data_IF_230016924449
#
_entry.id   IF_230016924449
#
_cell.length_a   1.000
_cell.length_b   1.000
_cell.length_c   1.000
_cell.angle_alpha   90.00
_cell.angle_beta   90.00
_cell.angle_gamma   90.00
#
_symmetry.space_group_name_H-M   'P 1'
#
loop_
_entity.id
_entity.type
_entity.pdbx_description
1 polymer ?
#
# COMPACT_ATOMS: atom_id res chain seq x y z
N UNK A 1 11.46 2.96 -49.18
CA UNK A 1 10.41 3.32 -49.65
C UNK A 1 9.36 2.01 -49.28
N UNK A 2 8.13 2.14 -49.02
CA UNK A 2 7.54 2.79 -48.12
C UNK A 2 6.35 2.17 -47.06
N UNK A 3 5.86 2.95 -46.11
CA UNK A 3 4.86 1.64 -44.98
C UNK A 3 3.28 1.89 -45.25
N UNK A 4 2.71 0.74 -45.63
CA UNK A 4 1.17 0.85 -46.09
C UNK A 4 0.60 0.64 -44.37
N UNK A 5 -0.04 1.99 -44.38
CA UNK A 5 -1.07 2.03 -43.48
C UNK A 5 -1.89 0.92 -41.88
N UNK A 6 -0.83 1.05 -40.95
CA UNK A 6 -2.04 1.00 -39.66
C UNK A 6 -2.36 2.45 -39.69
N UNK A 7 -3.65 2.05 -39.93
CA UNK A 7 -4.72 2.98 -39.19
C UNK A 7 -4.87 3.63 -37.91
N UNK A 8 -4.07 4.45 -37.09
CA UNK A 8 -4.52 5.11 -35.80
C UNK A 8 -5.94 4.79 -35.20
N UNK A 9 -6.22 3.76 -34.78
CA UNK A 9 -7.28 4.33 -34.55
C UNK A 9 -6.96 4.89 -32.65
N UNK A 10 -7.93 6.25 -32.98
CA UNK A 10 -6.99 7.07 -31.81
C UNK A 10 -8.10 6.88 -30.74
N UNK A 11 -9.08 5.85 -30.42
CA UNK A 11 -9.84 5.22 -29.72
C UNK A 11 -10.15 4.32 -28.95
N UNK A 12 -9.42 4.29 -27.29
CA UNK A 12 -9.59 3.54 -26.14
C UNK A 12 -9.05 4.50 -25.62
N UNK A 13 -9.81 5.68 -25.22
CA UNK A 13 -9.34 6.37 -23.84
C UNK A 13 -10.63 6.82 -23.15
N UNK A 14 -11.65 5.49 -23.01
CA UNK A 14 -12.29 5.84 -21.73
C UNK A 14 -12.59 4.28 -20.62
N UNK A 15 -11.30 4.99 -19.33
CA UNK A 15 -12.05 4.30 -18.57
C UNK A 15 -13.55 5.22 -18.20
N UNK A 16 -14.57 4.83 -18.22
CA UNK A 16 -16.33 4.57 -18.38
C UNK A 16 -16.37 5.52 -17.39
N UNK A 17 -17.00 6.40 -16.85
CA UNK A 17 -16.91 7.95 -16.25
C UNK A 17 -18.17 7.41 -15.04
N UNK A 18 -17.05 6.46 -14.05
CA UNK A 18 -18.20 5.84 -12.75
C UNK A 18 -17.94 7.08 -12.04
N UNK A 19 -19.37 7.76 -11.38
CA UNK A 19 -19.60 8.78 -11.06
C UNK A 19 -18.17 9.11 -9.88
N UNK A 20 -17.64 10.16 -9.81
CA UNK A 20 -16.84 11.01 -9.31
C UNK A 20 -16.93 10.69 -7.54
N UNK A 21 -18.35 11.25 -6.91
CA UNK A 21 -18.51 10.87 -5.64
C UNK A 21 -19.22 9.40 -5.22
N UNK A 22 -18.68 8.35 -5.98
CA UNK A 22 -18.82 7.38 -5.38
C UNK A 22 -17.00 6.58 -5.39
N UNK A 23 -16.49 7.11 -5.94
CA UNK A 23 -14.73 6.78 -5.88
C UNK A 23 -13.99 7.41 -5.12
N UNK A 24 -13.11 6.86 -3.90
CA UNK A 24 -12.22 7.26 -2.73
C UNK A 24 -10.75 6.90 -3.47
N UNK A 25 -10.54 7.34 -4.75
CA UNK A 25 -9.02 7.37 -5.22
C UNK A 25 -8.18 7.79 -4.72
N UNK A 26 -7.11 6.66 -4.09
CA UNK A 26 -6.00 6.90 -3.37
C UNK A 26 -5.04 6.83 -4.22
N UNK A 27 -4.63 8.02 -4.66
CA UNK A 27 -3.19 8.16 -5.29
C UNK A 27 -2.28 8.15 -4.20
N UNK A 28 -1.66 7.11 -3.82
CA UNK A 28 -0.39 6.97 -3.62
C UNK A 28 0.31 7.57 -5.04
N UNK A 29 1.11 7.92 -5.46
CA UNK A 29 2.30 7.68 -6.11
C UNK A 29 1.98 6.17 -7.11
N UNK A 30 1.57 5.57 -7.42
CA UNK A 30 0.16 4.64 -7.74
C UNK A 30 0.71 4.29 -9.20
N UNK A 31 1.48 3.33 -9.26
CA UNK A 31 1.61 1.96 -9.79
C UNK A 31 0.00 1.22 -10.76
N UNK A 32 -0.62 2.17 -11.37
CA UNK A 32 -1.19 1.67 -12.87
C UNK A 32 -0.62 0.58 -13.69
N UNK A 33 -0.51 0.07 -14.00
CA UNK A 33 -0.42 -0.94 -14.94
C UNK A 33 -0.44 -0.40 -16.55
N UNK A 34 -0.19 0.56 -16.53
CA UNK A 34 0.10 1.48 -18.22
C UNK A 34 1.31 1.08 -18.56
N UNK A 35 2.01 0.93 -20.04
CA UNK A 35 3.67 0.97 -19.82
C UNK A 35 3.31 2.92 -20.03
N UNK A 36 3.23 3.77 -19.70
CA UNK A 36 3.28 4.90 -19.37
C UNK A 36 3.10 5.94 -18.42
N UNK A 37 2.84 5.45 -17.31
CA UNK A 37 2.73 5.86 -16.22
C UNK A 37 3.73 6.49 -15.38
N UNK A 38 4.42 7.51 -15.39
CA UNK A 38 5.20 8.29 -14.83
C UNK A 38 5.49 7.91 -13.33
N UNK A 39 5.99 7.59 -12.60
CA UNK A 39 6.69 7.36 -11.34
C UNK A 39 7.34 8.09 -10.74
N UNK A 40 6.58 8.83 -9.62
CA UNK A 40 7.64 9.72 -8.54
C UNK A 40 7.36 8.91 -7.24
N UNK A 41 8.36 7.61 -7.15
CA UNK A 41 8.87 7.09 -6.06
C UNK A 41 9.80 8.13 -5.71
N UNK A 42 9.06 8.41 -3.89
CA UNK A 42 10.46 8.88 -3.14
C UNK A 42 11.53 8.06 -3.37
N UNK A 43 12.55 8.26 -3.80
CA UNK A 43 13.88 7.14 -4.10
C UNK A 43 13.85 6.27 -5.20
N UNK A 44 14.73 6.04 -5.85
CA UNK A 44 14.96 6.31 -7.62
C UNK A 44 15.10 4.81 -8.24
N UNK A 45 15.28 4.35 -9.25
CA UNK A 45 15.73 3.30 -10.67
C UNK A 45 14.76 2.08 -10.63
N UNK A 46 14.75 1.99 -11.69
CA UNK A 46 15.31 2.25 -12.87
C UNK A 46 14.32 2.05 -14.48
N UNK A 47 14.71 2.54 -15.21
CA UNK A 47 14.77 2.76 -17.27
C UNK A 47 13.38 2.44 -17.73
N UNK A 48 12.63 3.22 -18.32
CA UNK A 48 12.24 3.28 -19.40
C UNK A 48 12.30 5.12 -19.69
N UNK A 49 13.12 5.56 -20.80
CA UNK A 49 13.90 6.70 -21.06
C UNK A 49 13.85 8.19 -20.62
N UNK A 50 14.95 8.15 -19.98
CA UNK A 50 15.27 9.11 -19.23
C UNK A 50 14.75 10.47 -19.72
N UNK A 51 14.32 10.87 -18.53
CA UNK A 51 14.68 12.43 -18.05
C UNK A 51 15.75 12.23 -16.77
N UNK A 52 16.80 12.91 -17.00
CA UNK A 52 17.67 12.06 -15.30
C UNK A 52 17.43 13.36 -14.21
N UNK A 53 16.40 13.32 -13.45
CA UNK A 53 16.80 14.42 -12.71
C UNK A 53 18.25 13.40 -11.71
N UNK A 54 19.27 14.32 -12.36
CA UNK A 54 20.64 14.54 -12.10
C UNK A 54 20.43 14.10 -9.71
N UNK A 55 20.70 13.04 -9.69
CA UNK A 55 20.81 12.63 -8.47
C UNK A 55 20.65 14.09 -7.11
N UNK A 56 19.25 14.44 -7.24
CA UNK A 56 18.72 15.10 -5.80
C UNK A 56 17.34 15.41 -4.98
N UNK A 57 17.29 14.77 -4.23
CA UNK A 57 16.54 15.21 -2.93
C UNK A 57 15.24 15.59 -2.95
N UNK A 58 14.51 15.02 -1.94
CA UNK A 58 12.71 15.80 -2.00
C UNK A 58 12.88 17.03 -1.64
N UNK A 59 12.99 18.20 -2.17
CA UNK A 59 12.93 19.43 -1.95
C UNK A 59 11.61 19.91 -2.14
N UNK A 60 10.87 20.80 -2.03
CA UNK A 60 9.06 21.68 -1.93
C UNK A 60 8.50 21.33 -2.95
N UNK A 61 9.75 21.94 -4.14
CA UNK A 61 9.77 21.84 -5.42
C UNK A 61 9.00 20.72 -5.95
N UNK A 62 9.18 19.46 -6.12
CA UNK A 62 9.37 18.10 -6.07
C UNK A 62 7.21 18.26 -5.72
N UNK A 63 7.66 18.54 -4.90
CA UNK A 63 5.46 17.94 -4.21
C UNK A 63 4.53 18.38 -4.93
N UNK A 64 5.19 20.14 -5.49
CA UNK A 64 3.83 20.63 -6.36
C UNK A 64 3.75 20.36 -7.71
N UNK A 65 4.82 20.21 -8.00
CA UNK A 65 4.86 19.88 -9.61
C UNK A 65 4.39 18.44 -9.49
N UNK A 66 4.53 17.33 -8.81
CA UNK A 66 4.12 15.67 -8.81
C UNK A 66 2.37 16.05 -8.46
N UNK A 67 2.49 16.53 -7.46
CA UNK A 67 0.99 16.84 -7.59
C UNK A 67 -0.23 17.41 -8.93
N UNK A 68 0.53 18.57 -9.18
CA UNK A 68 -0.19 18.66 -10.52
C UNK A 68 0.19 17.98 -11.75
N UNK A 69 1.46 17.10 -11.74
CA UNK A 69 0.99 15.95 -13.08
C UNK A 69 0.38 14.98 -12.35
N UNK A 70 0.22 14.30 -11.36
CA UNK A 70 -0.72 13.34 -11.14
C UNK A 70 -2.44 13.67 -10.94
N UNK A 71 -2.65 14.67 -10.71
CA UNK A 71 -4.02 15.61 -11.21
C UNK A 71 -4.45 15.33 -12.44
N UNK A 72 -3.24 15.93 -13.26
CA UNK A 72 -3.31 16.11 -15.27
C UNK A 72 -3.71 14.12 -15.34
N UNK A 73 -2.62 13.81 -14.97
CA UNK A 73 -2.84 12.40 -15.40
C UNK A 73 -4.04 11.56 -15.35
N UNK A 74 -4.62 11.62 -13.83
CA UNK A 74 -5.78 11.12 -13.83
C UNK A 74 -7.16 11.78 -13.99
N UNK A 75 -6.90 13.02 -14.62
CA UNK A 75 -8.36 13.76 -14.91
C UNK A 75 -9.14 14.41 -13.98
N UNK A 76 -8.52 14.80 -12.67
CA UNK A 76 -9.04 14.98 -11.51
C UNK A 76 -8.46 16.58 -11.10
N UNK A 77 -9.38 17.08 -10.24
CA UNK A 77 -9.68 18.24 -9.86
C UNK A 77 -8.76 18.35 -8.29
N UNK A 78 -8.86 17.50 -7.63
CA UNK A 78 -8.51 16.99 -6.14
C UNK A 78 -7.87 15.44 -6.41
N UNK A 79 -7.34 15.19 -5.28
CA UNK A 79 -6.88 13.73 -4.85
C UNK A 79 -6.68 13.41 -3.01
N UNK A 80 -5.95 12.38 -2.94
CA UNK A 80 -6.21 11.78 -1.58
C UNK A 80 -4.30 11.34 -1.45
N UNK A 81 -3.68 12.08 -1.02
CA UNK A 81 -2.28 11.92 -1.44
C UNK A 81 -1.64 11.00 -0.21
N UNK A 82 -0.81 10.50 -0.67
CA UNK A 82 0.19 9.55 0.14
C UNK A 82 1.69 9.85 -0.13
N UNK A 83 2.26 10.22 0.89
CA UNK A 83 3.95 10.38 0.70
C UNK A 83 4.17 8.73 0.97
N UNK A 84 4.68 8.89 -0.24
CA UNK A 84 5.68 7.66 -0.53
C UNK A 84 6.98 6.82 0.43
N UNK A 85 7.57 7.82 1.10
CA UNK A 85 8.67 7.32 1.99
C UNK A 85 8.62 8.73 2.97
N UNK A 86 9.75 8.84 4.10
CA UNK A 86 9.96 9.68 4.72
C UNK A 86 11.23 10.30 4.34
N UNK A 87 11.59 11.46 4.43
CA UNK A 87 12.67 12.19 3.79
C UNK A 87 13.55 12.55 5.07
N UNK A 88 14.69 11.86 5.11
CA UNK A 88 15.90 12.74 6.36
C UNK A 88 16.62 13.67 5.62
N UNK A 89 16.60 14.03 4.26
CA UNK A 89 17.24 15.26 3.52
C UNK A 89 17.06 16.73 3.25
N UNK A 90 15.27 16.61 3.76
CA UNK A 90 14.86 18.10 3.90
C UNK A 90 14.71 18.45 5.29
N UNK A 91 13.97 19.63 5.74
CA UNK A 91 13.67 19.81 6.89
C UNK A 91 11.87 19.76 7.00
N UNK A 92 11.58 19.00 8.27
CA UNK A 92 10.07 17.93 8.18
C UNK A 92 9.57 19.38 7.93
N UNK A 93 9.78 20.42 8.56
CA UNK A 93 8.36 21.84 8.38
C UNK A 93 8.50 22.07 7.16
N UNK A 94 9.53 21.93 6.35
CA UNK A 94 9.25 22.38 5.00
C UNK A 94 8.60 21.44 3.89
N UNK A 95 8.96 20.58 4.15
CA UNK A 95 7.84 18.78 3.72
C UNK A 95 6.39 19.55 4.38
N UNK A 96 6.31 19.51 5.44
CA UNK A 96 4.91 19.36 5.95
C UNK A 96 4.06 21.25 5.50
N UNK A 97 4.95 21.93 5.42
CA UNK A 97 4.24 23.33 4.88
C UNK A 97 3.74 23.04 3.38
N UNK A 98 4.68 22.32 2.48
CA UNK A 98 4.36 21.99 1.21
C UNK A 98 3.13 21.36 1.09
N UNK A 99 2.92 20.30 1.47
CA UNK A 99 2.03 19.36 2.01
C UNK A 99 0.51 20.32 2.13
N UNK A 100 0.61 20.74 3.58
CA UNK A 100 -0.32 22.03 4.13
C UNK A 100 -0.91 22.70 2.74
N UNK A 101 -0.10 23.65 1.86
CA UNK A 101 -0.55 24.32 0.94
C UNK A 101 -0.94 23.43 -0.01
N UNK A 102 -0.83 22.52 -0.46
CA UNK A 102 -1.32 21.41 -1.24
C UNK A 102 -2.85 21.31 -1.26
N UNK A 103 -2.76 21.28 0.05
CA UNK A 103 -4.44 21.07 1.13
C UNK A 103 -5.20 21.99 0.69
N UNK A 104 -4.54 22.97 1.32
CA UNK A 104 -5.48 24.71 0.92
C UNK A 104 -5.62 25.28 -0.24
N UNK A 105 -4.86 24.99 -1.31
CA UNK A 105 -5.25 24.90 -2.72
C UNK A 105 -6.42 23.83 -3.25
N UNK A 106 -6.85 22.89 -2.38
CA UNK A 106 -7.81 21.78 -2.37
C UNK A 106 -6.87 21.44 -4.15
N UNK A 107 -6.07 21.01 -4.05
CA UNK A 107 -5.88 19.51 -5.07
C UNK A 107 -5.37 18.82 -4.11
N UNK A 108 -5.40 18.57 -2.86
CA UNK A 108 -5.61 17.42 -1.63
C UNK A 108 -7.01 17.41 -1.02
N UNK A 109 -7.54 16.55 -0.81
CA UNK A 109 -8.52 16.25 0.58
C UNK A 109 -8.07 16.17 1.55
N UNK A 110 -7.30 15.16 1.43
CA UNK A 110 -6.30 14.30 2.60
C UNK A 110 -5.10 13.56 1.90
N UNK A 111 -3.97 14.22 3.22
CA UNK A 111 -2.91 13.42 3.47
C UNK A 111 -2.60 12.06 4.18
N UNK A 112 -1.53 11.18 4.02
CA UNK A 112 -0.91 10.51 4.61
C UNK A 112 0.66 10.19 4.40
N UNK A 113 0.68 8.98 5.16
CA UNK A 113 2.11 8.63 4.86
C UNK A 113 2.01 6.99 4.84
N UNK A 114 3.40 6.63 3.59
CA UNK A 114 3.94 5.26 3.38
C UNK A 114 5.21 5.31 4.15
N UNK A 115 4.97 3.92 4.74
CA UNK A 115 6.57 3.20 5.48
C UNK A 115 7.77 4.56 6.33
N UNK A 116 7.41 4.52 7.22
CA UNK A 116 8.52 5.48 8.01
C UNK A 116 8.58 4.89 9.46
N UNK A 117 9.78 5.39 10.38
CA UNK A 117 9.31 5.11 12.09
C UNK A 117 8.17 5.02 12.79
N UNK A 118 7.89 5.13 13.63
CA UNK A 118 6.70 5.18 14.92
C UNK A 118 7.09 7.19 15.02
N UNK A 119 8.83 7.10 15.36
CA UNK A 119 8.92 8.43 15.54
C UNK A 119 8.97 9.45 15.10
N UNK A 120 9.17 9.01 13.68
CA UNK A 120 9.47 10.10 12.63
C UNK A 120 7.68 10.37 12.33
N UNK A 121 6.69 9.66 12.30
CA UNK A 121 5.32 10.22 12.15
C UNK A 121 5.05 10.69 13.17
N UNK A 122 5.43 10.70 14.39
CA UNK A 122 5.11 11.13 15.59
C UNK A 122 5.65 12.51 15.36
N UNK A 123 7.00 13.08 15.05
CA UNK A 123 7.47 14.49 15.01
C UNK A 123 6.88 15.02 14.00
N UNK A 124 6.00 14.49 12.73
CA UNK A 124 5.67 15.42 11.71
C UNK A 124 4.29 16.26 11.70
N UNK A 125 3.62 15.07 12.93
CA UNK A 125 2.40 15.95 13.26
C UNK A 125 2.31 17.39 14.30
N UNK A 126 2.87 18.21 13.41
CA UNK A 126 3.13 19.97 13.86
C UNK A 126 1.80 20.82 13.68
N UNK A 127 0.99 20.55 14.19
CA UNK A 127 -0.37 22.01 14.07
C UNK A 127 -0.62 22.44 12.71
N UNK A 128 -0.19 21.51 11.54
CA UNK A 128 -0.04 21.67 10.09
C UNK A 128 -1.18 20.64 9.70
N UNK A 129 -1.71 20.70 8.75
CA UNK A 129 -2.86 20.14 8.08
C UNK A 129 -2.25 17.95 8.44
N UNK A 130 -3.07 17.19 9.30
CA UNK A 130 -2.48 15.82 9.70
C UNK A 130 -2.77 15.11 8.64
N UNK A 131 -1.56 14.11 9.06
CA UNK A 131 -1.77 12.48 8.35
C UNK A 131 -2.39 12.06 8.74
N UNK A 132 -4.17 11.43 7.82
CA UNK A 132 -5.06 10.71 8.14
C UNK A 132 -5.19 9.05 8.04
N UNK A 133 -3.83 8.93 7.36
CA UNK A 133 -3.58 7.33 6.86
C UNK A 133 -2.33 6.92 6.88
N UNK A 134 -1.63 5.81 7.58
CA UNK A 134 -0.32 5.16 6.99
C UNK A 134 -0.45 3.93 6.72
N UNK A 135 0.25 3.90 5.69
CA UNK A 135 0.24 2.79 4.54
C UNK A 135 1.59 1.68 4.64
N UNK A 136 1.29 0.86 5.88
CA UNK A 136 2.50 -0.11 6.23
C UNK A 136 2.31 -1.36 5.56
N UNK A 137 3.60 -1.96 5.90
CA UNK A 137 3.94 -3.08 5.30
C UNK A 137 2.85 -4.13 6.43
N UNK A 138 1.85 -5.00 6.17
CA UNK A 138 1.78 -5.62 7.17
C UNK A 138 0.77 -7.33 7.00
N UNK A 139 0.85 -7.78 7.61
CA UNK A 139 0.36 -8.75 7.19
C UNK A 139 0.54 -10.38 7.87
N UNK A 140 -0.34 -11.27 7.51
CA UNK A 140 -0.21 -12.48 8.74
C UNK A 140 1.34 -13.18 9.08
N UNK A 141 2.02 -13.12 7.56
CA UNK A 141 3.65 -13.34 8.19
C UNK A 141 4.62 -12.61 8.27
N UNK A 142 4.18 -10.97 8.12
CA UNK A 142 4.79 -9.94 8.98
C UNK A 142 4.04 -8.92 9.50
N UNK A 143 4.07 -8.95 10.60
CA UNK A 143 3.27 -8.24 12.00
C UNK A 143 4.51 -7.29 12.64
N UNK A 144 5.50 -6.58 12.07
CA UNK A 144 6.62 -6.09 13.04
C UNK A 144 6.02 -4.23 13.04
N UNK A 145 4.67 -3.95 12.46
CA UNK A 145 4.16 -3.09 12.50
C UNK A 145 3.22 -3.20 13.96
N UNK A 146 3.13 -3.94 14.21
CA UNK A 146 2.27 -4.40 16.00
C UNK A 146 3.26 -3.56 16.78
N UNK A 147 4.25 -3.09 16.61
CA UNK A 147 5.26 -2.89 18.26
C UNK A 147 4.97 -1.98 18.34
N UNK A 148 5.71 -0.82 17.77
CA UNK A 148 5.10 0.69 17.78
C UNK A 148 4.29 1.69 16.67
N UNK A 149 4.26 1.23 15.29
CA UNK A 149 3.49 2.07 14.95
C UNK A 149 1.92 1.87 14.98
N UNK A 150 1.96 0.26 14.33
CA UNK A 150 0.06 0.90 15.00
C UNK A 150 -0.52 0.92 16.75
N UNK A 151 0.03 0.85 17.36
CA UNK A 151 0.38 1.46 18.89
C UNK A 151 -0.10 3.51 18.51
N UNK A 152 1.00 3.86 17.93
CA UNK A 152 1.52 5.11 17.58
C UNK A 152 0.32 5.56 17.13
N UNK A 153 -0.51 5.15 16.00
CA UNK A 153 -2.29 5.38 15.28
C UNK A 153 -3.06 5.64 16.29
N UNK A 154 -3.32 4.54 16.76
CA UNK A 154 -4.18 3.82 18.17
C UNK A 154 -4.21 5.33 18.88
N UNK A 155 -2.94 5.59 19.59
CA UNK A 155 -2.70 7.08 20.34
C UNK A 155 -3.02 8.14 19.82
N UNK A 156 -2.44 8.17 18.61
CA UNK A 156 -2.71 9.80 17.78
C UNK A 156 -3.92 10.08 17.61
N UNK A 157 -4.95 8.39 17.11
CA UNK A 157 -6.53 8.72 17.14
C UNK A 157 -6.71 9.39 18.66
N UNK A 158 -6.67 9.04 19.51
CA UNK A 158 -6.93 9.25 20.83
C UNK A 158 -6.84 11.18 21.34
N UNK A 159 -5.11 11.27 20.59
CA UNK A 159 -4.91 12.79 20.88
C UNK A 159 -5.78 13.74 19.98
N UNK A 160 -5.99 13.49 18.90
CA UNK A 160 -6.56 13.86 17.62
C UNK A 160 -7.98 14.18 18.04
N UNK A 161 -8.57 12.85 18.16
CA UNK A 161 -10.25 13.24 18.71
C UNK A 161 -10.63 14.05 19.90
N UNK A 162 -9.37 13.72 21.02
CA UNK A 162 -9.41 14.95 22.36
C UNK A 162 -9.54 16.54 22.23
N UNK A 163 -8.53 16.35 20.62
CA UNK A 163 -8.27 17.86 20.63
C UNK A 163 -8.82 19.17 19.70
N UNK A 164 -9.58 18.27 18.88
CA UNK A 164 -10.02 18.93 17.60
C UNK A 164 -11.89 19.07 18.15
N UNK A 165 -12.25 18.44 19.09
CA UNK A 165 -13.79 18.77 19.70
C UNK A 165 -14.72 18.50 17.99
N UNK A 166 -14.14 18.04 17.01
CA UNK A 166 -14.94 17.69 16.56
C UNK A 166 -15.71 15.82 16.49
N UNK A 167 -16.94 15.61 16.29
CA UNK A 167 -16.86 14.42 15.83
C UNK A 167 -16.36 13.58 15.26
N UNK A 168 -15.15 13.72 14.51
CA UNK A 168 -14.04 12.76 13.47
C UNK A 168 -13.61 11.61 14.16
N UNK A 169 -13.82 11.75 15.93
CA UNK A 169 -13.28 10.43 16.58
C UNK A 169 -13.69 9.46 16.61
N UNK A 170 -15.00 9.74 15.81
CA UNK A 170 -15.78 7.81 16.25
C UNK A 170 -15.52 7.18 14.17
N UNK A 171 -15.45 7.95 13.36
CA UNK A 171 -15.52 7.21 12.30
C UNK A 171 -14.49 7.70 11.72
N UNK A 172 -13.25 8.54 11.72
CA UNK A 172 -12.34 8.54 11.02
C UNK A 172 -11.16 8.80 11.63
N UNK A 173 -10.45 8.05 12.51
CA UNK A 173 -9.42 7.96 13.20
C UNK A 173 -8.56 7.59 11.84
N UNK A 174 -6.90 8.42 12.40
CA UNK A 174 -5.48 7.81 11.67
C UNK A 174 -5.43 6.33 11.20
N UNK A 175 -5.55 5.07 10.39
CA UNK A 175 -6.22 3.74 10.12
C UNK A 175 -4.81 3.46 9.25
N UNK A 176 -4.24 2.71 9.74
CA UNK A 176 -3.47 1.48 8.78
C UNK A 176 -4.41 1.39 7.43
N UNK A 177 -3.32 1.57 6.18
CA UNK A 177 -4.00 1.18 4.74
C UNK A 177 -3.38 -0.11 4.51
N UNK A 178 -3.01 -0.97 4.89
CA UNK A 178 -1.91 -2.35 4.87
C UNK A 178 -1.69 -2.63 3.01
N UNK A 179 0.06 -2.48 3.01
CA UNK A 179 -0.01 -2.88 1.46
C UNK A 179 0.62 -4.89 1.28
N UNK A 180 0.20 -5.44 0.33
CA UNK A 180 0.85 -6.71 0.32
C UNK A 180 0.04 -8.02 1.69
N UNK A 181 -1.70 -7.74 1.80
CA UNK A 181 -2.09 -8.17 2.61
C UNK A 181 -2.04 -9.97 2.05
N UNK A 182 -1.84 -10.80 1.30
CA UNK A 182 -1.53 -11.63 0.45
C UNK A 182 0.28 -12.09 -0.04
N UNK A 183 1.18 -10.97 1.23
CA UNK A 183 2.38 -11.59 1.22
C UNK A 183 2.88 -11.98 0.05
N UNK A 184 2.51 -10.96 -1.20
CA UNK A 184 2.93 -10.77 -2.70
C UNK A 184 2.55 -12.60 -3.43
N UNK A 185 1.08 -13.17 -2.95
CA UNK A 185 0.97 -14.27 -3.50
C UNK A 185 1.48 -15.47 -2.25
N UNK A 186 2.41 -15.47 -1.52
CA UNK A 186 2.08 -16.69 -0.33
C UNK A 186 1.31 -16.91 0.16
N UNK A 187 0.25 -16.32 0.47
CA UNK A 187 -1.15 -16.48 1.10
C UNK A 187 -2.30 -16.51 0.15
N UNK A 188 -1.87 -16.88 -1.11
CA UNK A 188 -2.96 -17.44 -2.24
C UNK A 188 -3.48 -18.56 -1.94
N UNK A 189 -2.22 -19.78 -1.38
CA UNK A 189 -2.04 -21.17 -2.09
C UNK A 189 -1.47 -22.02 -0.91
N UNK A 190 -1.67 -23.41 -1.21
CA UNK A 190 -0.71 -24.22 -0.16
C UNK A 190 0.53 -23.94 -0.72
N UNK A 191 1.15 -24.48 0.58
CA UNK A 191 2.83 -24.28 0.07
C UNK A 191 3.43 -25.14 -0.71
N UNK A 192 2.60 -26.52 -1.22
CA UNK A 192 3.14 -27.28 -2.26
C UNK A 192 2.46 -26.42 -3.50
N UNK A 193 1.78 -25.50 -3.41
CA UNK A 193 1.86 -25.00 -4.20
C UNK A 193 2.06 -23.43 -5.09
N UNK A 194 3.21 -23.12 -4.58
CA UNK A 194 4.20 -22.14 -4.43
C UNK A 194 5.03 -22.06 -6.33
N UNK A 195 4.92 -21.05 -6.52
CA UNK A 195 6.16 -21.06 -8.04
C UNK A 195 5.41 -20.20 -9.13
N UNK A 196 4.46 -20.06 -9.56
CA UNK A 196 3.49 -20.49 -10.56
C UNK A 196 2.51 -19.58 -11.01
N UNK A 197 3.04 -18.11 -10.82
CA UNK A 197 2.22 -16.99 -10.86
C UNK A 197 3.13 -15.71 -11.69
N UNK A 198 2.17 -15.27 -12.43
CA UNK A 198 2.55 -14.31 -13.24
C UNK A 198 3.15 -12.77 -12.57
N UNK A 199 2.22 -12.72 -11.51
CA UNK A 199 2.75 -11.57 -10.39
C UNK A 199 4.16 -11.92 -9.87
N UNK A 200 4.87 -13.53 -9.36
CA UNK A 200 6.10 -14.10 -9.17
C UNK A 200 6.95 -13.47 -9.70
N UNK A 201 6.69 -13.46 -11.59
CA UNK A 201 7.05 -13.28 -12.87
C UNK A 201 7.72 -11.31 -12.62
N UNK A 202 6.52 -11.02 -12.45
CA UNK A 202 6.64 -9.19 -12.21
C UNK A 202 7.65 -8.58 -11.07
N UNK A 203 7.37 -9.65 -10.19
CA UNK A 203 8.23 -8.92 -8.59
C UNK A 203 9.85 -9.43 -9.67
N UNK A 204 9.94 -9.93 -9.83
CA UNK A 204 11.37 -10.55 -10.60
C UNK A 204 11.70 -9.51 -11.58
N UNK A 205 11.01 -8.71 -11.83
CA UNK A 205 12.05 -7.52 -12.36
C UNK A 205 12.22 -6.36 -11.37
N UNK A 206 11.21 -6.48 -10.19
CA UNK A 206 11.75 -5.22 -9.63
C UNK A 206 12.54 -5.65 -8.22
N UNK A 207 12.48 -6.95 -8.01
CA UNK A 207 13.79 -7.37 -7.22
C UNK A 207 15.26 -7.01 -7.52
N UNK A 208 15.53 -6.87 -8.78
CA UNK A 208 16.92 -7.14 -9.56
C UNK A 208 17.22 -5.56 -9.57
N UNK A 209 16.36 -4.77 -9.27
CA UNK A 209 16.92 -3.00 -9.16
C UNK A 209 17.08 -2.98 -7.99
N UNK A 210 16.21 -3.20 -6.57
CA UNK A 210 16.02 -3.08 -5.27
C UNK A 210 17.21 -3.79 -4.48
N UNK A 211 17.50 -5.34 -5.11
CA UNK A 211 18.87 -5.68 -4.05
C UNK A 211 19.98 -6.16 -4.98
N UNK A 212 20.39 -5.93 -5.84
CA UNK A 212 21.67 -6.41 -7.01
C UNK A 212 21.81 -8.30 -6.61
N UNK A 213 20.77 -8.44 -6.41
CA UNK A 213 20.79 -10.07 -6.54
C UNK A 213 19.39 -11.12 -7.13
N UNK A 214 19.86 -12.17 -7.45
CA UNK A 214 18.39 -12.51 -8.37
C UNK A 214 17.27 -13.04 -7.48
N UNK A 215 16.35 -12.46 -8.81
CA UNK A 215 15.19 -11.75 -8.28
C UNK A 215 13.99 -12.85 -7.95
N UNK A 216 13.90 -14.16 -8.16
CA UNK A 216 12.85 -15.06 -7.74
C UNK A 216 12.66 -15.22 -6.55
N UNK A 217 13.76 -15.61 -5.74
CA UNK A 217 14.19 -15.84 -4.44
C UNK A 217 14.16 -15.17 -3.16
N UNK A 218 13.59 -13.93 -3.34
CA UNK A 218 13.69 -12.99 -2.33
C UNK A 218 12.71 -12.53 -1.62
N UNK A 219 11.30 -12.38 -1.88
CA UNK A 219 10.30 -12.06 -0.91
C UNK A 219 9.62 -13.28 -0.43
N UNK A 220 9.36 -14.06 -1.93
CA UNK A 220 8.80 -15.50 -1.51
C UNK A 220 9.87 -16.11 -0.32
N UNK A 221 10.93 -16.51 -0.62
CA UNK A 221 11.62 -16.82 0.67
C UNK A 221 11.98 -16.17 1.89
N UNK A 222 11.76 -14.53 1.71
CA UNK A 222 11.49 -14.06 2.80
C UNK A 222 10.43 -14.19 3.66
N UNK A 223 9.37 -14.42 3.02
CA UNK A 223 8.66 -14.90 3.51
C UNK A 223 8.11 -16.52 4.10
N UNK A 224 8.62 -17.36 3.10
CA UNK A 224 8.42 -18.64 3.61
C UNK A 224 9.52 -19.55 3.99
N UNK A 225 10.87 -18.75 3.58
CA UNK A 225 11.88 -19.34 4.48
C UNK A 225 11.60 -20.04 5.97
N UNK A 226 10.79 -18.78 6.54
CA UNK A 226 10.78 -19.39 8.02
C UNK A 226 9.82 -20.61 8.57
N UNK A 227 10.26 -21.25 9.62
CA UNK A 227 9.70 -22.48 9.80
C UNK A 227 8.19 -21.79 10.32
N UNK A 228 8.03 -21.20 10.89
CA UNK A 228 6.92 -19.99 11.39
C UNK A 228 5.68 -19.69 10.66
N UNK A 229 6.63 -19.04 9.51
CA UNK A 229 5.76 -18.44 8.12
C UNK A 229 5.09 -19.69 7.82
N UNK A 230 6.14 -21.40 7.80
CA UNK A 230 5.37 -22.17 6.68
C UNK A 230 3.96 -23.14 7.32
N UNK A 231 4.04 -22.81 8.76
CA UNK A 231 3.39 -23.00 9.85
C UNK A 231 1.81 -22.66 9.88
N UNK A 232 2.08 -20.80 9.43
CA UNK A 232 0.64 -20.19 9.17
C UNK A 232 0.36 -20.05 7.89
N UNK A 233 0.64 -20.15 6.82
CA UNK A 233 0.36 -20.68 5.57
C UNK A 233 -0.27 -22.09 5.63
N UNK A 234 -0.18 -23.20 6.12
CA UNK A 234 -0.61 -24.38 6.38
C UNK A 234 -1.99 -23.93 7.23
N UNK A 235 -2.11 -23.39 8.65
CA UNK A 235 -3.17 -22.96 9.13
C UNK A 235 -4.07 -21.96 8.77
N UNK A 236 -4.06 -21.58 7.50
CA UNK A 236 -4.52 -20.64 6.81
C UNK A 236 -5.43 -21.45 5.95
N UNK A 237 -4.64 -22.48 5.46
CA UNK A 237 -5.13 -23.50 4.54
C UNK A 237 -6.30 -24.35 5.23
N UNK A 238 -6.11 -24.96 6.57
CA UNK A 238 -6.71 -25.44 7.26
C UNK A 238 -8.40 -25.12 7.78
N UNK A 239 -8.21 -23.66 7.78
CA UNK A 239 -9.31 -22.74 8.12
C UNK A 239 -10.10 -22.64 7.00
N UNK A 240 -9.44 -22.34 5.79
CA UNK A 240 -10.26 -22.24 4.58
C UNK A 240 -10.93 -23.29 4.34
N UNK A 241 -9.90 -24.26 4.26
CA UNK A 241 -10.76 -26.08 3.73
C UNK A 241 -12.14 -25.82 4.59
N UNK A 242 -11.72 -25.93 6.35
CA UNK A 242 -12.96 -26.25 7.18
C UNK A 242 -13.98 -25.03 6.53
N UNK A 243 -13.89 -23.95 6.12
CA UNK A 243 -14.97 -23.13 6.05
C UNK A 243 -15.27 -23.10 4.55
N UNK A 244 -14.70 -23.87 3.58
CA UNK A 244 -15.32 -23.60 2.09
C UNK A 244 -15.05 -22.45 1.74
N UNK A 245 -13.45 -21.42 1.97
CA UNK A 245 -13.52 -20.24 1.61
C UNK A 245 -12.02 -20.62 0.71
N UNK A 246 -12.10 -19.23 0.25
CA UNK A 246 -10.10 -19.39 0.08
C UNK A 246 -9.06 -18.66 0.81
N UNK A 247 -8.21 -19.41 0.43
CA UNK A 247 -6.84 -19.04 1.27
C UNK A 247 -6.65 -17.84 1.27
N UNK A 248 -7.12 -17.24 -0.14
CA UNK A 248 -6.65 -15.44 -0.19
C UNK A 248 -7.55 -14.47 1.15
N UNK A 249 -9.29 -14.77 0.67
CA UNK A 249 -9.43 -14.77 1.81
C UNK A 249 -9.74 -14.82 3.29
N UNK A 250 -9.52 -16.09 3.81
CA UNK A 250 -8.77 -15.90 5.11
C UNK A 250 -7.68 -15.24 5.46
N UNK A 251 -7.01 -14.62 4.90
CA UNK A 251 -5.39 -14.07 4.77
C UNK A 251 -5.99 -12.38 5.28
N UNK A 252 -7.03 -12.09 4.03
CA UNK A 252 -7.20 -10.28 4.07
C UNK A 252 -8.36 -10.53 5.11
N UNK A 253 -9.07 -11.37 5.73
CA UNK A 253 -9.85 -11.44 6.48
C UNK A 253 -9.27 -11.05 8.07
N UNK A 254 -8.10 -11.81 8.14
CA UNK A 254 -7.63 -11.49 8.90
C UNK A 254 -7.12 -9.89 9.32
N UNK A 255 -5.99 -9.92 7.80
CA UNK A 255 -5.73 -8.19 7.97
C UNK A 255 -7.06 -7.21 8.51
N UNK A 256 -8.01 -7.54 8.04
CA UNK A 256 -9.31 -6.94 8.55
C UNK A 256 -9.98 -6.39 9.91
N UNK A 257 -9.62 -7.88 10.79
CA UNK A 257 -10.01 -8.28 11.67
C UNK A 257 -9.48 -6.94 13.02
N UNK A 258 -8.27 -6.64 12.52
CA UNK A 258 -7.11 -5.78 13.15
C UNK A 258 -7.87 -4.29 13.36
N UNK A 259 -8.25 -3.39 14.41
CA UNK A 259 -8.92 -2.57 14.83
C UNK A 259 -8.06 -1.42 14.09
N UNK A 260 -6.73 -1.81 14.07
CA UNK A 260 -5.60 -0.43 13.57
C UNK A 260 -5.88 -0.35 12.27
N UNK A 261 -6.34 -1.86 11.37
CA UNK A 261 -6.60 -1.25 9.89
C UNK A 261 -8.07 -0.65 9.32
N UNK A 262 -8.09 0.27 8.70
CA UNK A 262 -9.16 0.82 8.07
C UNK A 262 -9.94 -0.11 6.43
N UNK A 263 -8.39 -0.54 6.05
CA UNK A 263 -8.59 -0.97 4.08
C UNK A 263 -7.38 -1.73 4.13
N UNK A 264 -7.30 -2.98 3.98
CA UNK A 264 -6.12 -3.53 3.33
C UNK A 264 -5.59 -3.28 1.71
N UNK A 265 -4.54 -2.91 0.99
CA UNK A 265 -4.93 -3.05 -0.09
C UNK A 265 -4.18 -4.21 -0.92
N UNK A 266 -5.47 -4.86 -1.33
CA UNK A 266 -5.22 -6.27 -2.41
C UNK A 266 -5.29 -5.54 -3.46
N UNK A 267 -4.40 -6.61 -4.91
CA UNK A 267 -4.58 -6.21 -5.96
C UNK A 267 -4.70 -7.38 -6.55
N UNK A 268 -5.78 -7.41 -7.43
CA UNK A 268 -5.47 -8.76 -8.75
C UNK A 268 -5.63 -8.07 -9.95
N UNK A 269 -5.33 -8.77 -10.86
CA UNK A 269 -4.79 -8.97 -12.61
C UNK A 269 -6.41 -9.90 -12.96
N UNK A 270 -7.30 -10.77 -12.20
CA UNK A 270 -7.99 -11.26 -12.86
C UNK A 270 -9.47 -10.86 -11.94
N UNK A 271 -10.13 -10.71 -12.93
CA UNK A 271 -11.80 -10.72 -12.01
C UNK A 271 -12.39 -11.82 -11.59
N UNK A 272 -11.93 -13.15 -11.25
CA UNK A 272 -12.45 -14.32 -10.55
C UNK A 272 -11.57 -13.76 -9.27
N UNK A 273 -10.51 -13.28 -9.35
CA UNK A 273 -9.81 -13.34 -8.09
C UNK A 273 -10.32 -12.07 -7.10
N UNK A 274 -10.66 -11.02 -8.36
CA UNK A 274 -11.19 -9.93 -7.95
C UNK A 274 -12.40 -9.76 -7.05
N UNK A 275 -13.16 -10.83 -7.56
CA UNK A 275 -14.40 -10.87 -7.06
C UNK A 275 -14.54 -12.10 -5.64
N UNK A 276 -13.33 -12.94 -5.69
CA UNK A 276 -12.96 -13.55 -4.48
C UNK A 276 -12.34 -12.72 -3.16
N UNK A 277 -11.83 -11.85 -3.57
CA UNK A 277 -11.06 -10.65 -2.83
C UNK A 277 -12.18 -9.91 -2.08
N UNK A 278 -12.94 -9.62 -3.25
CA UNK A 278 -14.28 -8.61 -2.43
C UNK A 278 -15.43 -9.34 -1.41
N UNK A 279 -15.76 -10.70 -1.81
CA UNK A 279 -16.20 -11.27 -0.66
C UNK A 279 -15.86 -11.59 0.42
N UNK A 280 -14.42 -11.42 0.60
CA UNK A 280 -13.68 -11.28 1.99
C UNK A 280 -14.59 -9.94 2.77
N UNK A 281 -15.45 -9.30 2.69
CA UNK A 281 -15.47 -8.41 3.50
C UNK A 281 -16.70 -8.55 4.16
N UNK A 282 -17.61 -9.88 3.90
CA UNK A 282 -18.43 -10.65 4.44
C UNK A 282 -18.27 -11.69 5.76
N UNK A 283 -16.75 -11.87 5.80
CA UNK A 283 -15.91 -13.15 6.27
C UNK A 283 -15.63 -12.64 7.69
N UNK A 284 -16.03 -12.83 8.51
CA UNK A 284 -15.47 -12.56 10.34
C UNK A 284 -15.06 -14.29 10.93
N UNK A 285 -13.74 -14.01 10.99
CA UNK A 285 -12.91 -15.02 11.46
C UNK A 285 -13.35 -15.15 12.96
N UNK A 286 -13.65 -15.84 13.86
CA UNK A 286 -13.45 -15.92 14.93
C UNK A 286 -12.29 -15.51 16.15
N UNK A 287 -12.30 -15.50 17.19
CA UNK A 287 -11.07 -15.57 17.87
C UNK A 287 -10.56 -16.57 18.20
N UNK A 288 -10.80 -17.24 18.54
CA UNK A 288 -10.09 -18.97 18.48
C UNK A 288 -9.09 -18.79 17.00
N UNK A 289 -9.75 -18.36 15.83
CA UNK A 289 -9.48 -18.79 14.54
C UNK A 289 -8.19 -17.70 14.59
N UNK A 290 -8.24 -16.50 14.81
CA UNK A 290 -7.28 -15.53 15.12
C UNK A 290 -6.37 -15.82 15.92
N UNK A 291 -6.32 -16.41 17.20
CA UNK A 291 -5.49 -17.19 18.11
C UNK A 291 -4.70 -18.21 17.20
N UNK A 292 -5.47 -18.82 16.48
CA UNK A 292 -4.75 -20.17 15.70
C UNK A 292 -3.87 -19.63 15.16
N UNK A 293 -4.12 -18.91 14.00
CA UNK A 293 -3.02 -18.21 12.76
C UNK A 293 -2.18 -17.78 13.80
N UNK A 294 -2.35 -16.48 14.79
CA UNK A 294 -1.05 -15.85 15.14
C UNK A 294 -0.32 -16.90 15.70
N UNK A 295 0.11 -18.20 16.79
CA UNK A 295 0.35 -18.54 17.44
C UNK A 295 1.73 -18.60 17.01
N UNK A 296 1.98 -18.96 15.89
CA UNK A 296 2.93 -19.90 15.30
C UNK A 296 3.88 -18.34 14.79
N UNK A 297 3.73 -17.60 15.01
CA UNK A 297 4.37 -16.15 14.33
C UNK A 297 5.81 -15.91 15.45
N UNK A 298 6.63 -15.75 14.66
CA UNK A 298 7.82 -15.45 15.51
C UNK A 298 8.33 -13.84 15.23
N UNK A 299 9.34 -13.08 15.71
CA UNK A 299 9.84 -11.57 15.43
C UNK A 299 10.65 -11.45 13.44
N UNK A 300 10.04 -10.80 13.20
CA UNK A 300 11.16 -11.12 11.95
C UNK A 300 11.94 -9.79 11.71
N UNK A 301 12.95 -9.72 11.08
CA UNK A 301 13.65 -8.25 10.86
C UNK A 301 12.91 -7.80 10.00
N UNK A 302 13.01 -5.69 10.31
CA UNK A 302 12.51 -4.51 9.64
C UNK A 302 12.54 -4.93 8.40
N UNK A 303 11.18 -4.90 7.05
CA UNK A 303 10.90 -4.64 6.23
C UNK A 303 10.61 -3.36 5.79
N UNK A 304 11.03 -2.62 4.69
CA UNK A 304 10.54 -1.87 4.44
C UNK A 304 10.00 -0.49 4.61
N UNK A 305 11.08 -0.10 5.75
CA UNK A 305 10.82 1.63 6.16
C UNK A 305 12.33 1.99 5.39
#
# INVERSE_FOLDING_TARGET
>A
MGPEHWKRNEEIGLVSPLPRAKLTKFPRLIRLLHPHVARVTMQCNAEFDEVQCNGSKPRPKHIFDAVKDSLRRLQLDYIVLQCHRFDPDTPIEETMQALHDVVKAGHARYIGMSSCYAWQYYAINNSLTPFISMQNHYQLLYREEEREMMPTLKVNNLVISAAVKLNFSQHFGITAIPWSPLARGALTRPLNGQGGSGRAASDRKILRTISGSRPNRIFANLYLKPPANQAIVNRVEEIAKKRGISVAQVSVAWVMSKDSVAAPIAGSNSLKNLEDLVATVHIKLTEKEIKYLEEPYKPMSIIGH
#
